data_IF_368263113679
#
_entry.id   IF_368263113679
#
_cell.length_a   1.000
_cell.length_b   1.000
_cell.length_c   1.000
_cell.angle_alpha   90.00
_cell.angle_beta   90.00
_cell.angle_gamma   90.00
#
_symmetry.space_group_name_H-M   'P 1'
#
loop_
_entity.id
_entity.type
_entity.pdbx_description
1 polymer ?
#
# COMPACT_ATOMS: atom_id res chain seq x y z
N UNK A 1 -3.82 -6.16 5.37
CA UNK A 1 -4.23 -6.56 6.70
C UNK A 1 -4.85 -7.60 6.61
N UNK A 2 -6.49 -6.98 5.66
CA UNK A 2 -7.23 -8.20 5.54
C UNK A 2 -7.09 -9.60 4.52
N UNK A 3 -6.12 -9.35 4.18
CA UNK A 3 -5.73 -10.41 3.77
C UNK A 3 -4.93 -11.20 4.62
N UNK A 4 -4.41 -10.92 5.26
CA UNK A 4 -3.76 -11.66 6.39
C UNK A 4 -4.40 -12.27 7.82
N UNK A 5 -5.63 -11.48 7.44
CA UNK A 5 -6.42 -12.42 8.75
C UNK A 5 -7.18 -12.96 7.85
N UNK A 6 -7.74 -13.53 6.87
CA UNK A 6 -8.67 -13.94 5.59
C UNK A 6 -7.56 -14.90 4.93
N UNK A 7 -6.97 -15.28 5.00
CA UNK A 7 -5.79 -15.96 4.67
C UNK A 7 -6.41 -17.14 3.72
N UNK A 8 -7.33 -17.91 4.87
CA UNK A 8 -8.15 -19.05 3.94
C UNK A 8 -8.86 -18.79 2.92
N UNK A 9 -9.89 -17.58 2.88
CA UNK A 9 -10.89 -17.34 2.10
C UNK A 9 -10.22 -16.35 0.67
N UNK A 10 -8.83 -15.94 0.54
CA UNK A 10 -8.22 -15.04 -0.32
C UNK A 10 -6.82 -16.14 -1.12
N UNK A 11 -7.58 -16.47 -1.95
CA UNK A 11 -6.47 -17.65 -3.25
C UNK A 11 -5.08 -16.49 -4.02
N UNK A 12 -5.51 -15.42 -4.26
CA UNK A 12 -4.34 -14.59 -4.80
C UNK A 12 -4.73 -12.76 -4.38
N UNK A 13 -3.34 -12.17 -4.23
CA UNK A 13 -3.47 -10.58 -3.51
C UNK A 13 -2.92 -10.07 -4.74
N UNK A 14 -3.66 -8.87 -5.31
CA UNK A 14 -2.88 -7.71 -5.90
C UNK A 14 -2.94 -6.55 -5.50
N UNK A 15 -1.87 -6.03 -5.25
CA UNK A 15 -1.44 -4.95 -5.04
C UNK A 15 -1.14 -3.49 -5.96
N UNK A 16 -2.25 -2.68 -6.15
CA UNK A 16 -1.60 -1.44 -6.97
C UNK A 16 -1.25 -0.02 -6.29
N UNK A 17 0.21 0.28 -6.02
CA UNK A 17 0.82 1.40 -5.26
C UNK A 17 0.23 0.99 -3.82
N UNK A 18 0.20 0.09 -3.31
CA UNK A 18 0.25 0.10 -1.90
C UNK A 18 0.07 1.05 -1.24
N UNK A 19 -0.38 2.10 -0.33
CA UNK A 19 -0.12 3.45 0.61
C UNK A 19 0.35 2.53 2.12
N UNK A 20 1.14 1.79 1.87
CA UNK A 20 2.01 1.41 3.09
C UNK A 20 2.90 2.52 4.11
N UNK A 21 3.05 3.55 3.83
CA UNK A 21 3.47 4.81 4.16
C UNK A 21 2.64 4.69 5.26
N UNK A 22 1.45 5.24 4.96
CA UNK A 22 0.74 6.11 5.94
C UNK A 22 0.46 5.96 7.50
N UNK A 23 1.21 4.94 8.01
CA UNK A 23 1.74 5.09 9.25
C UNK A 23 2.81 6.10 9.40
N UNK A 24 3.54 5.87 8.88
CA UNK A 24 5.55 6.33 9.04
C UNK A 24 4.75 8.40 8.37
N UNK A 25 3.87 8.36 7.72
CA UNK A 25 3.72 10.13 6.78
C UNK A 25 2.79 10.53 8.23
N UNK A 26 2.14 9.83 8.93
CA UNK A 26 1.25 10.26 9.88
C UNK A 26 2.04 10.75 11.28
N UNK A 27 2.92 9.65 11.64
CA UNK A 27 4.10 9.92 12.66
C UNK A 27 4.51 10.64 12.21
N UNK A 28 5.41 11.26 11.39
CA UNK A 28 6.20 12.32 10.64
C UNK A 28 5.76 13.66 10.98
N UNK A 29 4.56 13.49 10.66
CA UNK A 29 3.77 14.78 10.53
C UNK A 29 2.82 15.52 11.85
N UNK A 30 3.28 14.43 12.79
CA UNK A 30 2.14 14.47 14.23
C UNK A 30 2.88 13.56 14.98
N UNK A 31 4.27 13.89 15.53
CA UNK A 31 5.81 13.16 16.21
C UNK A 31 4.55 12.67 17.92
N UNK A 32 4.23 14.10 18.27
CA UNK A 32 3.56 13.65 19.14
C UNK A 32 2.26 13.83 19.39
N UNK A 33 0.96 13.26 20.07
CA UNK A 33 -0.06 12.66 20.40
C UNK A 33 -0.69 13.98 20.66
N UNK A 34 -0.59 14.77 21.45
CA UNK A 34 -0.79 16.37 21.21
C UNK A 34 -0.79 17.45 20.33
N UNK A 35 -0.25 16.98 19.19
CA UNK A 35 -0.09 18.02 18.27
C UNK A 35 -1.19 17.50 17.16
N UNK A 36 -1.68 16.06 17.33
CA UNK A 36 -2.62 16.05 16.61
C UNK A 36 -4.10 16.52 16.73
N UNK A 37 -4.44 17.47 15.82
CA UNK A 37 -6.04 18.09 16.17
C UNK A 37 -6.99 17.26 16.29
N UNK A 38 -8.09 17.68 16.45
CA UNK A 38 -9.69 17.20 16.64
C UNK A 38 -10.06 16.78 15.59
N UNK A 39 -9.99 17.68 14.56
CA UNK A 39 -10.04 17.64 12.84
C UNK A 39 -8.49 17.62 11.96
N UNK A 40 -8.90 16.88 10.54
CA UNK A 40 -8.12 17.32 9.90
C UNK A 40 -8.44 17.32 8.73
N UNK A 41 -8.24 18.20 7.83
CA UNK A 41 -8.48 18.19 6.55
C UNK A 41 -7.40 17.69 5.64
N UNK A 42 -7.71 16.16 4.76
CA UNK A 42 -6.67 16.14 3.46
C UNK A 42 -7.70 15.52 2.46
N UNK A 43 -7.19 16.53 1.18
CA UNK A 43 -7.92 16.05 -0.37
C UNK A 43 -9.96 16.45 -0.32
N UNK A 44 -10.17 17.21 0.55
CA UNK A 44 -11.66 17.63 0.96
C UNK A 44 -12.13 16.74 1.91
N UNK A 45 -10.71 15.76 2.71
CA UNK A 45 -12.13 14.54 3.62
C UNK A 45 -11.59 15.32 5.48
N UNK A 46 -12.39 15.23 5.81
CA UNK A 46 -12.30 15.30 7.03
C UNK A 46 -12.04 13.92 8.40
N UNK A 47 -11.00 13.71 8.57
CA UNK A 47 -10.50 13.04 9.55
C UNK A 47 -10.43 13.10 10.97
N UNK A 48 -10.91 12.30 11.83
CA UNK A 48 -11.19 12.83 13.59
C UNK A 48 -9.70 12.34 13.89
N UNK A 49 -9.39 13.56 14.85
CA UNK A 49 -7.98 12.83 15.54
C UNK A 49 -8.26 11.08 16.39
N UNK A 50 -9.81 10.67 16.30
CA UNK A 50 -9.59 8.83 16.86
C UNK A 50 -8.96 8.16 15.16
N UNK A 51 -9.09 8.73 13.86
CA UNK A 51 -8.90 8.08 12.89
C UNK A 51 -7.06 7.88 13.02
N UNK A 52 -6.27 8.92 13.22
CA UNK A 52 -5.17 9.15 13.24
C UNK A 52 -4.74 8.51 14.38
N UNK A 53 -5.28 8.70 15.22
CA UNK A 53 -4.33 7.58 17.03
C UNK A 53 -4.23 6.16 16.64
N UNK A 54 -5.62 5.81 15.87
CA UNK A 54 -5.80 3.85 15.29
C UNK A 54 -4.91 4.02 14.62
N UNK A 55 -4.13 5.08 13.73
CA UNK A 55 -3.47 4.64 12.35
C UNK A 55 -1.68 4.72 13.15
N UNK A 56 -1.66 5.85 13.31
CA UNK A 56 -0.10 5.33 14.20
C UNK A 56 0.27 4.70 14.85
N UNK A 57 -0.74 3.59 15.12
CA UNK A 57 0.09 2.27 15.67
C UNK A 57 0.41 1.33 14.66
N UNK A 58 -0.60 1.49 13.89
CA UNK A 58 -0.25 0.53 12.60
C UNK A 58 1.14 -0.07 12.28
N UNK A 59 1.42 -1.04 11.96
CA UNK A 59 2.70 -1.70 12.00
C UNK A 59 2.28 -2.91 10.46
N UNK A 60 1.93 -2.38 9.77
CA UNK A 60 1.84 -2.83 8.06
C UNK A 60 2.94 -4.13 7.72
N UNK A 61 3.73 -3.67 7.72
CA UNK A 61 4.99 -5.16 7.29
C UNK A 61 5.11 -5.81 8.67
N UNK A 62 4.84 -5.77 9.90
CA UNK A 62 4.52 -6.76 10.82
C UNK A 62 3.21 -7.85 10.66
N UNK A 63 2.66 -7.30 9.61
CA UNK A 63 1.23 -7.86 9.43
C UNK A 63 1.22 -8.48 7.87
N UNK A 64 1.45 -7.84 7.21
CA UNK A 64 1.09 -8.39 5.50
C UNK A 64 2.31 -9.62 5.74
N UNK A 65 3.06 -10.21 5.81
CA UNK A 65 4.24 -11.30 5.82
C UNK A 65 3.35 -12.46 6.30
N UNK A 66 2.11 -12.53 6.89
CA UNK A 66 1.05 -13.48 7.63
C UNK A 66 0.60 -13.70 6.78
N UNK A 67 0.28 -13.33 5.30
CA UNK A 67 -0.57 -13.95 3.87
C UNK A 67 0.62 -14.22 3.35
N UNK A 68 0.49 -16.17 3.04
CA UNK A 68 1.45 -16.78 2.41
C UNK A 68 1.36 -17.09 1.01
N UNK A 69 -0.37 -17.07 0.61
CA UNK A 69 -0.58 -16.74 -0.59
C UNK A 69 0.26 -15.93 -1.97
N UNK A 70 0.08 -16.60 -3.03
CA UNK A 70 0.72 -15.48 -4.55
C UNK A 70 0.30 -14.00 -4.07
N UNK A 71 1.10 -12.72 -4.35
CA UNK A 71 0.86 -11.72 -4.39
C UNK A 71 1.84 -11.09 -5.14
N UNK A 72 0.81 -10.58 -6.03
CA UNK A 72 1.25 -9.21 -7.28
C UNK A 72 1.02 -7.95 -7.02
N UNK A 73 2.56 -7.39 -6.82
CA UNK A 73 2.12 -5.95 -6.55
C UNK A 73 3.04 -4.50 -7.85
N UNK A 74 2.20 -3.98 -7.90
CA UNK A 74 2.56 -3.03 -9.03
C UNK A 74 2.45 -1.47 -8.76
N UNK A 75 3.35 -0.98 -9.17
CA UNK A 75 4.23 0.53 -8.54
C UNK A 75 4.61 0.98 -9.41
N UNK A 76 4.61 2.74 -9.33
CA UNK A 76 5.82 3.73 -10.20
C UNK A 76 6.50 3.46 -9.84
N UNK A 77 7.54 3.90 -11.16
CA UNK A 77 9.40 4.13 -10.13
C UNK A 77 9.04 6.02 -9.56
N UNK A 78 8.16 7.06 -10.07
CA UNK A 78 8.06 8.33 -9.76
C UNK A 78 7.01 8.24 -8.91
N UNK A 79 6.35 7.79 -7.84
CA UNK A 79 4.87 7.83 -7.15
C UNK A 79 6.20 8.86 -6.08
N UNK A 80 5.41 9.89 -6.46
CA UNK A 80 5.98 11.09 -5.09
C UNK A 80 4.75 11.12 -4.14
N UNK A 81 3.44 10.66 -4.12
CA UNK A 81 2.40 9.69 -3.06
C UNK A 81 3.08 8.82 -1.75
N UNK A 82 3.26 7.47 -2.80
CA UNK A 82 3.62 6.44 -1.76
C UNK A 82 5.07 6.39 -2.67
N UNK A 83 6.16 6.15 -2.02
CA UNK A 83 7.46 6.06 -2.55
C UNK A 83 7.75 4.30 -2.53
N UNK A 84 7.89 4.01 -4.09
CA UNK A 84 8.29 2.73 -4.51
C UNK A 84 8.93 1.92 -3.39
N UNK A 85 9.79 2.55 -2.87
CA UNK A 85 10.76 1.23 -1.53
C UNK A 85 10.35 1.27 -0.57
N UNK A 86 8.27 1.37 -0.49
CA UNK A 86 7.66 0.59 0.42
C UNK A 86 7.17 -0.37 -0.28
N UNK A 87 7.03 -0.93 -1.64
CA UNK A 87 6.54 -2.09 -2.64
C UNK A 87 7.63 -2.61 -2.51
N UNK A 88 9.20 -2.26 -2.57
CA UNK A 88 10.49 -2.82 -2.32
C UNK A 88 10.37 -3.70 -1.01
N UNK A 89 9.92 -2.74 -0.25
CA UNK A 89 9.89 -3.22 1.01
C UNK A 89 8.82 -4.16 1.29
N UNK A 90 7.74 -4.58 1.15
CA UNK A 90 6.67 -5.27 0.83
C UNK A 90 6.62 -6.46 0.25
N UNK A 91 7.73 -6.38 -1.22
CA UNK A 91 8.12 -7.65 -1.54
C UNK A 91 9.00 -8.33 -0.62
N UNK A 92 9.81 -7.74 -0.01
CA UNK A 92 10.95 -8.50 0.99
C UNK A 92 9.92 -9.36 1.96
N UNK A 93 8.86 -8.86 2.72
CA UNK A 93 8.15 -9.13 3.59
C UNK A 93 7.16 -10.38 3.12
N UNK A 94 6.68 -10.24 1.93
CA UNK A 94 6.05 -10.96 1.77
C UNK A 94 6.51 -12.14 1.30
N UNK A 95 6.18 -13.80 1.35
CA UNK A 95 6.68 -15.00 1.41
C UNK A 95 6.44 -15.30 -0.06
N UNK A 96 5.76 -14.87 -1.02
CA UNK A 96 5.53 -15.38 -2.37
C UNK A 96 4.98 -13.96 -2.90
N UNK A 97 5.88 -13.45 -3.52
CA UNK A 97 5.13 -12.08 -3.95
C UNK A 97 5.83 -11.66 -5.23
N UNK A 98 5.54 -11.04 -6.29
CA UNK A 98 6.25 -10.10 -7.61
C UNK A 98 5.76 -8.73 -7.39
N UNK A 99 6.97 -7.96 -7.99
CA UNK A 99 7.23 -6.66 -7.75
C UNK A 99 7.01 -6.13 -9.86
N UNK A 100 6.24 -5.44 -9.95
CA UNK A 100 6.35 -4.91 -11.32
C UNK A 100 6.34 -3.53 -10.96
N UNK A 101 7.13 -2.79 -11.18
CA UNK A 101 7.53 -1.53 -11.45
C UNK A 101 7.03 -0.66 -13.19
N UNK A 102 6.52 0.11 -12.84
CA UNK A 102 5.94 1.17 -14.21
C UNK A 102 6.91 2.00 -14.08
N UNK A 103 7.91 1.94 -15.31
CA UNK A 103 9.06 3.09 -15.17
C UNK A 103 8.39 4.29 -15.58
N UNK A 104 8.90 5.46 -14.68
CA UNK A 104 8.21 7.00 -14.81
C UNK A 104 7.11 7.17 -14.16
N UNK A 105 5.94 6.31 -13.91
CA UNK A 105 4.70 6.25 -13.63
C UNK A 105 4.92 6.95 -12.18
N UNK A 106 3.56 7.84 -11.87
CA UNK A 106 3.90 8.16 -10.45
C UNK A 106 2.12 7.62 -9.70
N UNK A 107 1.80 8.12 -9.14
CA UNK A 107 0.43 8.03 -8.27
C UNK A 107 -0.38 7.78 -9.00
N UNK A 108 -1.14 6.95 -9.05
CA UNK A 108 -2.55 7.16 -10.22
C UNK A 108 -2.37 7.10 -11.72
N UNK A 109 -2.14 5.91 -12.28
CA UNK A 109 -1.48 5.38 -13.42
C UNK A 109 -2.78 5.84 -14.79
N UNK A 110 -1.50 6.29 -15.74
CA UNK A 110 -2.38 7.55 -17.04
C UNK A 110 -2.75 5.87 -17.75
N UNK A 111 -3.72 6.06 -18.95
CA UNK A 111 -4.37 5.10 -19.60
C UNK A 111 -3.51 4.31 -20.12
N UNK A 112 -2.22 4.68 -20.80
CA UNK A 112 -1.09 3.34 -21.31
C UNK A 112 -0.68 2.34 -20.19
N UNK A 113 -0.43 3.29 -18.68
CA UNK A 113 0.42 2.93 -17.78
C UNK A 113 -0.51 1.95 -17.19
N UNK A 114 -2.02 2.29 -17.18
CA UNK A 114 -3.21 0.99 -16.71
C UNK A 114 -3.43 0.10 -17.48
N UNK A 115 -3.23 -0.11 -18.89
CA UNK A 115 -3.09 -1.01 -19.84
C UNK A 115 -1.89 -1.99 -19.42
N UNK A 116 -0.98 -1.47 -19.27
CA UNK A 116 0.09 -1.74 -18.86
C UNK A 116 -0.07 -3.37 -17.64
N UNK A 117 -0.80 -2.26 -16.62
CA UNK A 117 -0.86 -2.95 -15.28
C UNK A 117 -1.79 -4.24 -15.33
N UNK A 118 -2.68 -3.60 -16.27
CA UNK A 118 -4.23 -4.61 -16.33
C UNK A 118 -3.57 -6.05 -16.73
N UNK A 119 -2.64 -6.10 -18.02
CA UNK A 119 -1.99 -6.96 -18.25
C UNK A 119 -1.20 -7.59 -17.16
N UNK A 120 -0.06 -7.25 -16.96
CA UNK A 120 0.35 -7.59 -15.51
C UNK A 120 -0.65 -8.46 -14.27
N UNK A 121 -2.01 -8.00 -14.23
CA UNK A 121 -3.08 -8.42 -13.41
C UNK A 121 -3.46 -9.95 -14.00
N UNK A 122 -3.70 -9.25 -15.74
CA UNK A 122 -4.22 -10.50 -16.40
C UNK A 122 -3.29 -11.95 -16.31
N UNK A 123 -2.19 -11.98 -16.49
CA UNK A 123 -1.05 -12.72 -16.77
C UNK A 123 -0.65 -13.69 -15.28
N UNK A 124 -1.04 -12.22 -14.12
CA UNK A 124 -0.89 -13.27 -12.84
C UNK A 124 -1.86 -14.53 -12.09
N UNK A 125 -3.02 -13.91 -13.12
CA UNK A 125 -4.53 -14.46 -12.55
C UNK A 125 -4.43 -15.88 -13.40
N UNK A 126 -3.45 -15.68 -14.66
CA UNK A 126 -3.69 -17.05 -15.62
C UNK A 126 -2.99 -18.24 -14.86
N UNK A 127 -2.19 -17.94 -14.35
CA UNK A 127 -0.87 -18.92 -13.18
C UNK A 127 -2.31 -19.43 -12.59
#
# INVERSE_FOLDING_TARGET
MAASELKKQISRLILIYPALCIPDNWNERYPHVEDIPEVSEIWGVKLGKKFMMDIRHMKPFDTIGKYAGPVLIIHGSDDKVVPVDYAKRALKTYRNATLKVIDKAGHGFNPAERKLSNKYVGEFLAK
#
